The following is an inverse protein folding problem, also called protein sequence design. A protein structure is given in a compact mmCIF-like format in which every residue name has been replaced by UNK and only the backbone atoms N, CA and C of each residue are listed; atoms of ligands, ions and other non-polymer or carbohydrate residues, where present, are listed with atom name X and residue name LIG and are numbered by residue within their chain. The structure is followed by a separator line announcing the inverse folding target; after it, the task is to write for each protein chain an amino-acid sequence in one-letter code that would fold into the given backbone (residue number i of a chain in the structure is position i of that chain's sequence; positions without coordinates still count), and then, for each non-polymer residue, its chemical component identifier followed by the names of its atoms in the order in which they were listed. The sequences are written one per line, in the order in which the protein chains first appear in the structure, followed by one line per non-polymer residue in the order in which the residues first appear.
data_IF_430550269881
#
_entry.id   IF_430550269881
#
_cell.length_a   1.000
_cell.length_b   1.000
_cell.length_c   1.000
_cell.angle_alpha   90.00
_cell.angle_beta   90.00
_cell.angle_gamma   90.00
#
_symmetry.space_group_name_H-M   'P 1'
#
loop_
_entity.id
_entity.type
_entity.pdbx_description
1 polymer ?
#
# COMPACT_ATOMS: atom_id res chain seq x y z
N UNK A 1 -0.15 21.76 6.46
CA UNK A 1 0.09 22.95 6.79
C UNK A 1 0.81 24.10 5.64
N UNK A 2 0.37 25.11 4.92
CA UNK A 2 0.61 25.80 4.20
C UNK A 2 1.68 27.24 4.78
N UNK A 3 2.74 27.97 4.27
CA UNK A 3 3.45 28.55 4.70
C UNK A 3 3.63 29.22 3.84
N UNK A 4 2.96 30.87 3.89
CA UNK A 4 3.41 31.18 2.84
C UNK A 4 4.68 32.73 3.46
N UNK A 5 5.69 31.89 1.95
CA UNK A 5 6.45 33.43 2.18
C UNK A 5 6.79 34.69 1.09
N UNK A 6 6.68 36.02 1.09
CA UNK A 6 6.40 36.67 0.12
C UNK A 6 7.65 37.35 -0.23
N UNK A 7 7.95 37.18 -1.74
CA UNK A 7 9.31 37.21 -2.17
C UNK A 7 8.99 38.07 -3.52
N UNK A 8 10.05 38.76 -3.72
CA UNK A 8 9.79 39.61 -5.11
C UNK A 8 9.35 39.62 -6.22
N UNK A 9 7.96 39.71 -6.08
CA UNK A 9 7.00 39.24 -7.51
C UNK A 9 6.60 37.85 -7.35
N UNK A 10 6.68 36.96 -6.40
CA UNK A 10 6.39 35.62 -6.41
C UNK A 10 6.12 35.92 -4.62
N UNK A 11 4.96 34.63 -4.33
CA UNK A 11 4.64 33.96 -3.02
C UNK A 11 4.67 32.67 -3.29
N UNK A 12 5.98 32.71 -2.20
CA UNK A 12 6.20 31.02 -2.01
C UNK A 12 5.58 30.03 -0.96
N UNK A 13 4.76 29.48 -1.62
CA UNK A 13 3.48 28.58 -0.85
C UNK A 13 4.18 27.22 -0.17
N UNK A 14 5.03 27.03 0.76
CA UNK A 14 5.94 25.81 1.10
C UNK A 14 4.36 24.58 1.74
N UNK A 15 4.18 23.50 1.29
CA UNK A 15 3.40 22.95 1.53
C UNK A 15 3.90 21.71 2.78
N UNK A 16 3.23 21.26 3.27
CA UNK A 16 3.95 20.01 4.64
C UNK A 16 2.97 19.01 4.74
N UNK A 17 2.86 17.72 4.56
CA UNK A 17 2.29 16.89 5.51
C UNK A 17 1.48 15.47 4.49
N UNK A 18 0.76 15.15 4.96
CA UNK A 18 0.04 13.79 4.00
C UNK A 18 -0.86 14.55 4.15
N UNK A 19 -1.06 14.57 2.50
CA UNK A 19 -2.57 14.69 2.52
C UNK A 19 -3.44 13.58 1.75
N UNK A 20 -4.48 13.08 2.74
CA UNK A 20 -5.37 11.89 2.82
C UNK A 20 -6.66 12.79 2.14
N UNK A 21 -7.84 12.38 2.45
CA UNK A 21 -9.23 13.10 1.95
C UNK A 21 -9.75 14.00 2.88
N UNK A 22 -9.21 14.15 4.23
CA UNK A 22 -9.75 15.22 5.11
C UNK A 22 -8.63 15.89 5.37
N UNK A 23 -7.28 15.74 4.98
CA UNK A 23 -6.03 17.07 5.11
C UNK A 23 -6.30 17.75 3.69
N UNK A 24 -6.75 17.13 2.64
CA UNK A 24 -7.22 18.04 1.33
C UNK A 24 -7.87 18.65 1.14
N UNK A 25 -9.33 18.38 2.20
CA UNK A 25 -10.12 19.76 2.37
C UNK A 25 -9.46 21.14 2.69
N UNK A 26 -9.32 20.49 4.17
CA UNK A 26 -8.67 21.92 4.84
C UNK A 26 -7.46 22.52 4.37
N UNK A 27 -6.70 21.21 3.90
CA UNK A 27 -5.59 22.29 2.62
C UNK A 27 -5.93 23.18 1.35
N UNK A 28 -7.16 22.70 0.91
CA UNK A 28 -8.15 23.69 -0.52
C UNK A 28 -8.32 24.65 0.45
N UNK A 29 -8.84 25.10 1.25
CA UNK A 29 -9.35 25.66 2.26
C UNK A 29 -8.07 26.64 2.49
N UNK A 30 -6.90 26.26 2.62
CA UNK A 30 -5.48 27.27 3.48
C UNK A 30 -5.10 27.48 2.21
N UNK A 31 -5.02 27.08 1.12
CA UNK A 31 -4.71 27.12 -0.53
C UNK A 31 -5.27 27.88 -1.20
N UNK A 32 -6.47 28.60 -1.05
CA UNK A 32 -7.32 28.98 -1.15
C UNK A 32 -7.31 30.55 -0.52
N UNK A 33 -7.13 30.56 0.67
CA UNK A 33 -6.94 32.04 1.29
C UNK A 33 -5.88 32.87 0.95
N UNK A 34 -4.29 31.96 0.88
CA UNK A 34 -2.92 32.14 0.35
C UNK A 34 -3.52 32.74 -1.12
N UNK A 35 -3.22 31.91 -1.89
CA UNK A 35 -4.25 32.48 -3.34
C UNK A 35 -4.81 34.01 -3.86
N UNK A 36 -5.61 33.60 -2.97
CA UNK A 36 -5.93 35.36 -2.47
C UNK A 36 -5.48 36.44 -2.25
N UNK A 37 -4.53 35.90 -1.61
CA UNK A 37 -3.51 36.55 -0.86
C UNK A 37 -2.35 37.17 -2.39
N UNK A 38 -2.16 36.38 -2.84
CA UNK A 38 -1.03 36.65 -3.39
C UNK A 38 -1.79 37.15 -4.81
N UNK A 39 -3.15 37.09 -5.70
CA UNK A 39 -3.96 37.80 -6.23
C UNK A 39 -4.49 39.25 -6.15
N UNK A 40 -4.04 39.71 -4.68
CA UNK A 40 -4.31 41.26 -4.22
C UNK A 40 -3.33 41.84 -4.19
N UNK A 41 -2.18 40.99 -3.93
CA UNK A 41 -0.76 41.78 -4.29
C UNK A 41 -0.30 41.86 -5.23
N UNK A 42 -0.78 41.44 -6.04
CA UNK A 42 -0.03 41.15 -7.49
C UNK A 42 1.03 39.90 -7.56
N UNK A 43 1.26 38.96 -6.45
CA UNK A 43 2.28 38.28 -6.79
C UNK A 43 2.13 36.85 -7.59
N UNK A 44 3.19 36.19 -7.91
CA UNK A 44 2.92 35.20 -8.91
C UNK A 44 2.84 33.94 -7.55
N UNK A 45 1.70 33.30 -7.54
CA UNK A 45 1.90 32.18 -6.35
C UNK A 45 3.00 31.26 -7.47
N UNK A 46 3.47 30.25 -6.04
CA UNK A 46 4.90 29.55 -6.78
C UNK A 46 4.20 28.14 -5.35
N UNK A 47 3.90 26.94 -5.57
CA UNK A 47 3.64 26.13 -4.40
C UNK A 47 4.47 25.21 -4.24
N UNK A 48 5.40 25.07 -3.52
CA UNK A 48 6.47 23.95 -3.16
C UNK A 48 6.15 22.79 -2.81
N UNK A 49 6.38 21.93 -3.32
CA UNK A 49 5.72 20.41 -2.90
C UNK A 49 6.82 19.46 -2.46
N UNK A 50 7.79 19.91 -2.14
CA UNK A 50 8.72 18.98 -1.65
C UNK A 50 8.52 18.25 -0.27
N UNK A 51 8.06 18.52 0.39
CA UNK A 51 7.31 17.84 1.96
C UNK A 51 6.02 17.27 2.00
N UNK A 52 5.25 17.40 0.75
CA UNK A 52 4.11 16.53 0.66
C UNK A 52 4.16 15.18 0.24
N UNK A 53 3.13 14.59 1.02
CA UNK A 53 3.11 12.75 0.67
C UNK A 53 1.74 12.53 0.18
N UNK A 54 1.56 12.49 -0.82
CA UNK A 54 0.93 12.27 -1.52
C UNK A 54 -0.44 11.10 -1.18
N UNK A 55 -1.72 11.42 -0.90
CA UNK A 55 -2.93 11.03 -0.39
C UNK A 55 -4.05 10.76 -1.83
N UNK A 56 -3.68 10.69 -2.46
CA UNK A 56 -4.18 9.92 -3.85
C UNK A 56 -4.92 11.16 -4.55
N UNK A 57 -6.63 10.87 -4.90
CA UNK A 57 -7.12 11.51 -6.23
C UNK A 57 -7.66 12.85 -5.38
N UNK A 58 -7.58 13.12 -4.04
CA UNK A 58 -8.40 14.11 -3.01
C UNK A 58 -7.43 15.33 -3.51
N UNK A 59 -5.70 15.12 -3.62
CA UNK A 59 -4.59 16.13 -4.04
C UNK A 59 -5.30 16.38 -5.57
N UNK A 60 -5.70 16.21 -6.30
CA UNK A 60 -6.08 16.02 -8.03
C UNK A 60 -7.41 16.74 -7.70
N UNK A 61 -7.85 16.82 -6.97
CA UNK A 61 -9.50 17.22 -6.87
C UNK A 61 -9.42 18.46 -6.23
N UNK A 62 -8.40 18.59 -5.41
CA UNK A 62 -8.05 19.87 -4.78
C UNK A 62 -7.19 21.13 -5.98
N UNK A 63 -6.43 20.55 -6.09
CA UNK A 63 -5.69 21.30 -7.70
C UNK A 63 -6.35 21.92 -9.05
N UNK A 64 -6.96 20.49 -9.30
CA UNK A 64 -8.16 20.96 -10.41
C UNK A 64 -9.15 21.85 -10.05
N UNK A 65 -10.05 21.51 -9.18
CA UNK A 65 -10.89 22.67 -8.29
C UNK A 65 -10.20 24.05 -8.38
N UNK A 66 -9.32 24.22 -7.78
CA UNK A 66 -8.15 25.71 -7.63
C UNK A 66 -8.18 26.46 -9.28
N UNK A 67 -7.16 25.37 -9.79
CA UNK A 67 -6.74 25.81 -11.19
C UNK A 67 -8.40 26.43 -11.90
N UNK A 68 -9.59 25.74 -11.98
CA UNK A 68 -10.71 25.84 -12.24
C UNK A 68 -11.41 27.56 -11.73
N UNK A 69 -11.46 27.62 -10.84
CA UNK A 69 -11.46 28.70 -10.05
C UNK A 69 -10.96 30.16 -10.23
N UNK A 70 -9.48 29.83 -10.76
CA UNK A 70 -8.53 31.21 -11.54
C UNK A 70 -8.76 30.96 -12.85
N UNK A 71 -9.41 30.47 -13.66
CA UNK A 71 -10.05 30.90 -14.96
C UNK A 71 -9.09 31.84 -15.28
N UNK A 72 -8.54 32.99 -16.49
CA UNK A 72 -7.53 33.93 -16.63
C UNK A 72 -7.32 34.56 -15.84
N UNK A 73 -6.46 34.02 -14.75
CA UNK A 73 -5.83 34.31 -14.13
C UNK A 73 -4.16 33.80 -14.67
N UNK A 74 -2.62 34.27 -13.60
CA UNK A 74 -1.41 33.26 -14.28
C UNK A 74 -1.57 32.08 -13.64
N UNK A 75 -0.90 31.13 -14.26
CA UNK A 75 -0.84 30.02 -14.25
C UNK A 75 0.10 29.94 -12.35
N UNK A 76 -0.27 29.05 -11.65
CA UNK A 76 0.14 28.08 -10.74
C UNK A 76 1.13 27.39 -11.01
N UNK A 77 2.14 28.01 -10.13
CA UNK A 77 3.65 27.24 -10.70
C UNK A 77 3.56 26.29 -9.31
N UNK A 78 4.00 24.66 -9.29
CA UNK A 78 4.50 23.93 -8.75
C UNK A 78 6.04 23.52 -8.87
N UNK A 79 6.44 23.66 -7.75
CA UNK A 79 8.19 22.82 -7.64
C UNK A 79 8.07 22.03 -6.66
N UNK A 80 9.59 21.47 -7.20
CA UNK A 80 9.42 19.92 -6.42
C UNK A 80 8.85 19.24 -6.12
N UNK A 81 7.90 18.78 -6.88
CA UNK A 81 6.56 17.81 -6.66
C UNK A 81 7.44 16.31 -7.00
N UNK A 82 6.97 15.83 -6.07
CA UNK A 82 7.11 14.51 -6.74
C UNK A 82 7.20 13.43 -7.99
N UNK A 83 7.50 12.46 -8.15
CA UNK A 83 7.03 12.11 -9.60
C UNK A 83 5.55 11.35 -9.82
N UNK A 84 5.30 11.45 -8.57
CA UNK A 84 4.09 10.71 -8.60
C UNK A 84 3.13 11.63 -8.78
N UNK A 85 3.08 12.83 -8.21
CA UNK A 85 2.19 14.18 -8.37
C UNK A 85 2.45 14.59 -9.57
N UNK A 86 4.20 14.49 -10.52
CA UNK A 86 3.86 15.30 -12.30
C UNK A 86 3.06 14.35 -12.68
N UNK A 87 3.55 13.63 -12.59
CA UNK A 87 2.68 11.92 -13.35
C UNK A 87 1.06 12.59 -13.38
N UNK A 88 0.43 12.48 -11.93
CA UNK A 88 -0.67 12.70 -12.17
C UNK A 88 -1.57 13.87 -11.93
N UNK A 89 -0.73 15.16 -12.10
CA UNK A 89 -1.01 16.27 -12.90
C UNK A 89 -1.04 16.30 -14.26
N UNK A 90 0.26 15.41 -14.91
CA UNK A 90 -0.18 15.23 -16.08
C UNK A 90 -1.00 14.38 -17.20
N UNK A 91 -1.17 13.13 -16.39
CA UNK A 91 -2.70 12.95 -16.47
C UNK A 91 -4.05 13.06 -16.08
N UNK A 92 -3.67 13.79 -15.30
CA UNK A 92 -5.32 14.89 -15.00
C UNK A 92 -5.44 15.56 -16.24
N UNK A 93 -4.28 15.88 -16.99
CA UNK A 93 -4.53 17.16 -17.80
C UNK A 93 -4.68 18.38 -17.73
N UNK A 94 -4.82 18.92 -16.04
CA UNK A 94 -5.03 20.15 -15.32
C UNK A 94 -4.09 21.38 -16.37
N UNK A 95 -5.06 22.44 -16.67
CA UNK A 95 -4.76 23.82 -17.14
C UNK A 95 -4.07 24.77 -16.26
N UNK A 96 -3.86 25.44 -16.77
CA UNK A 96 -3.10 26.40 -15.58
C UNK A 96 -2.23 26.21 -14.62
N UNK A 97 -1.82 25.26 -14.72
CA UNK A 97 -0.68 24.71 -13.50
C UNK A 97 0.82 24.52 -14.48
N UNK A 98 1.96 24.97 -14.33
CA UNK A 98 3.03 24.55 -14.90
C UNK A 98 3.77 23.52 -13.77
N UNK A 99 4.80 22.42 -13.85
CA UNK A 99 5.42 22.02 -13.13
C UNK A 99 7.03 22.17 -13.67
N UNK A 100 8.22 22.54 -12.14
CA UNK A 100 9.37 22.87 -12.82
C UNK A 100 9.87 21.50 -11.86
N UNK A 101 11.15 21.24 -12.05
CA UNK A 101 12.14 20.18 -11.06
C UNK A 101 12.47 21.39 -9.87
N UNK A 102 12.60 22.18 -10.15
CA UNK A 102 13.84 23.00 -8.86
C UNK A 102 12.88 24.11 -9.06
N UNK A 103 13.04 25.00 -7.94
CA UNK A 103 12.50 26.64 -7.42
C UNK A 103 13.19 27.58 -8.71
N UNK A 104 14.51 27.44 -8.06
CA UNK A 104 15.74 28.09 -9.11
C UNK A 104 14.68 27.84 -10.89
N UNK A 105 14.53 26.88 -11.30
CA UNK A 105 14.01 26.83 -12.80
C UNK A 105 12.95 27.77 -13.10
N UNK A 106 11.93 27.59 -11.73
CA UNK A 106 10.83 28.21 -11.92
C UNK A 106 10.91 30.02 -11.62
N UNK A 107 11.77 30.23 -10.88
CA UNK A 107 12.15 31.91 -10.74
C UNK A 107 13.11 32.18 -11.57
N UNK A 108 14.15 31.79 -12.81
CA UNK A 108 14.80 32.22 -13.74
C UNK A 108 13.49 32.45 -15.13
N UNK A 109 12.29 31.72 -15.07
CA UNK A 109 11.54 31.28 -15.96
C UNK A 109 10.24 32.99 -15.73
N UNK A 110 10.33 32.96 -14.09
CA UNK A 110 9.54 34.24 -13.86
C UNK A 110 10.24 35.46 -13.95
N UNK A 111 11.67 35.86 -14.31
CA UNK A 111 12.21 36.70 -14.28
C UNK A 111 12.74 36.97 -16.22
N UNK A 112 12.50 36.18 -16.21
CA UNK A 112 12.21 36.29 -17.85
C UNK A 112 10.93 36.92 -18.51
N UNK A 113 9.97 36.21 -17.78
CA UNK A 113 8.16 36.99 -17.67
C UNK A 113 8.33 38.39 -17.19
N UNK A 114 9.12 38.58 -16.17
CA UNK A 114 9.00 39.92 -15.87
C UNK A 114 10.07 41.47 -16.65
N UNK A 115 10.70 41.15 -17.15
CA UNK A 115 11.83 41.48 -17.87
C UNK A 115 12.71 42.41 -16.66
N UNK A 116 12.85 41.95 -15.62
CA UNK A 116 13.70 42.32 -14.68
C UNK A 116 14.50 41.60 -14.73
N UNK A 117 15.83 41.68 -14.72
CA UNK A 117 17.29 41.89 -14.02
C UNK A 117 17.27 42.39 -13.03
N UNK A 118 17.10 41.94 -11.70
CA UNK A 118 17.33 41.98 -10.77
C UNK A 118 18.13 40.86 -9.71
N UNK A 119 18.65 40.90 -8.70
CA UNK A 119 19.45 39.93 -7.76
C UNK A 119 18.27 39.31 -7.49
N UNK A 120 18.71 37.61 -7.46
CA UNK A 120 17.76 36.94 -6.56
C UNK A 120 18.01 37.16 -5.04
N UNK A 121 16.49 36.81 -4.67
CA UNK A 121 15.71 37.78 -3.25
C UNK A 121 16.97 36.43 -2.36
N UNK A 122 16.93 37.30 -1.18
CA UNK A 122 18.27 36.93 -0.22
C UNK A 122 17.01 35.84 0.56
N UNK A 123 16.02 35.43 0.39
CA UNK A 123 15.27 34.19 1.30
C UNK A 123 15.99 32.68 0.74
N UNK A 124 16.46 32.89 -0.70
CA UNK A 124 17.17 31.51 -1.28
C UNK A 124 18.53 31.03 -0.44
N UNK A 125 18.90 31.44 0.52
CA UNK A 125 19.84 30.80 1.73
C UNK A 125 19.16 30.34 2.99
N UNK A 126 18.30 30.74 2.83
CA UNK A 126 17.19 30.39 4.04
C UNK A 126 16.20 28.86 3.56
N UNK A 127 16.30 28.40 2.02
CA UNK A 127 15.84 27.24 1.82
C UNK A 127 17.45 26.33 1.56
N UNK A 128 17.22 25.28 2.54
CA UNK A 128 18.22 24.11 2.47
C UNK A 128 18.12 23.88 1.31
N UNK A 129 18.84 23.35 0.39
CA UNK A 129 19.10 22.64 -0.53
C UNK A 129 18.36 21.15 -0.61
N UNK A 130 17.62 21.03 -1.20
CA UNK A 130 16.56 19.73 -1.24
C UNK A 130 17.86 18.91 -1.00
N UNK A 131 17.52 18.04 0.30
CA UNK A 131 18.38 16.59 0.36
C UNK A 131 17.95 16.05 -1.19
N UNK A 132 18.92 15.61 -1.49
CA UNK A 132 18.15 14.64 -2.87
C UNK A 132 17.34 13.42 -2.37
N UNK A 133 16.30 13.16 -2.51
CA UNK A 133 15.56 11.78 -1.83
C UNK A 133 17.13 10.70 -2.44
N UNK A 134 17.35 10.29 -1.17
CA UNK A 134 18.35 8.96 -1.47
C UNK A 134 17.38 8.22 -2.54
N UNK A 135 18.37 7.60 -3.14
CA UNK A 135 18.01 6.21 -3.97
C UNK A 135 16.63 5.48 -3.06
N UNK A 136 17.17 5.19 -1.70
CA UNK A 136 16.22 4.50 -1.09
C UNK A 136 14.81 5.40 -0.52
N UNK A 137 14.82 6.72 -0.24
CA UNK A 137 13.54 6.89 -0.47
C UNK A 137 12.68 7.25 -2.00
N UNK A 138 13.20 7.49 -3.28
CA UNK A 138 13.13 7.30 -4.24
C UNK A 138 12.59 5.79 -4.33
N UNK A 139 12.60 4.63 -4.22
CA UNK A 139 12.46 3.49 -4.23
C UNK A 139 11.06 2.94 -3.17
N UNK A 140 11.84 3.52 -1.89
CA UNK A 140 10.68 3.29 -0.87
C UNK A 140 9.24 3.78 -1.64
N UNK A 141 9.13 5.13 -2.33
CA UNK A 141 7.90 5.75 -3.45
C UNK A 141 7.54 4.93 -4.14
N UNK A 142 8.15 4.54 -4.79
CA UNK A 142 8.05 3.51 -6.04
C UNK A 142 7.10 2.65 -5.48
N UNK A 143 8.01 1.54 -4.22
CA UNK A 143 6.97 0.23 -4.10
C UNK A 143 5.83 1.01 -3.26
N UNK A 144 5.73 1.85 -2.66
CA UNK A 144 4.37 2.34 -2.04
C UNK A 144 3.22 2.40 -3.41
N UNK A 145 3.92 3.14 -4.17
CA UNK A 145 3.11 3.42 -5.54
C UNK A 145 2.55 2.01 -6.16
N UNK A 146 3.35 1.20 -6.34
CA UNK A 146 2.91 -0.20 -6.60
C UNK A 146 2.28 -0.84 -5.54
N UNK A 147 2.61 -0.73 -4.43
CA UNK A 147 0.95 -1.41 -3.20
C UNK A 147 0.15 -0.82 -3.15
N UNK A 148 -0.20 0.28 -3.65
CA UNK A 148 -1.36 1.39 -3.86
C UNK A 148 -1.89 0.77 -5.23
N UNK A 149 -1.14 0.73 -6.48
CA UNK A 149 -1.75 0.17 -7.71
C UNK A 149 -2.23 -1.17 -7.90
N UNK A 150 -1.45 -1.88 -7.07
CA UNK A 150 -2.38 -3.63 -6.58
C UNK A 150 -3.63 -3.71 -6.02
N UNK A 151 -3.67 -2.27 -4.44
CA UNK A 151 -4.97 -2.28 -4.02
C UNK A 151 -5.87 -1.96 -4.66
N UNK A 152 -5.84 -1.10 -5.49
CA UNK A 152 -6.92 0.20 -5.89
C UNK A 152 -7.78 -0.50 -6.39
N UNK A 153 -7.64 -1.07 -7.57
CA UNK A 153 -8.55 -2.00 -8.48
C UNK A 153 -9.41 -2.73 -7.37
N UNK A 154 -8.80 -3.64 -6.60
CA UNK A 154 -9.54 -4.14 -5.73
C UNK A 154 -10.55 -3.43 -4.90
N UNK A 155 -10.19 -2.52 -4.45
CA UNK A 155 -11.11 -1.44 -3.49
C UNK A 155 -12.09 -0.48 -4.29
N UNK A 156 -11.60 -0.49 -5.65
CA UNK A 156 -12.63 0.03 -6.65
C UNK A 156 -13.71 -1.00 -7.03
N UNK A 157 -13.52 -2.36 -7.03
CA UNK A 157 -14.30 -3.58 -7.19
C UNK A 157 -15.65 -3.15 -6.05
N UNK A 158 -14.98 -3.61 -4.90
CA UNK A 158 -15.38 -3.66 -3.67
C UNK A 158 -16.52 -2.16 -3.46
N UNK A 159 -16.00 -1.05 -4.17
CA UNK A 159 -16.75 0.12 -3.84
C UNK A 159 -17.81 0.02 -5.16
N UNK A 160 -17.81 -0.56 -5.69
CA UNK A 160 -18.73 -0.68 -7.21
C UNK A 160 -19.70 -1.89 -6.73
N UNK A 161 -19.06 -3.11 -5.91
CA UNK A 161 -19.93 -3.77 -5.51
C UNK A 161 -20.82 -3.53 -4.56
N UNK A 162 -20.84 -2.62 -3.59
CA UNK A 162 -21.08 -2.15 -2.55
C UNK A 162 -22.65 -1.33 -3.31
N UNK A 163 -21.75 -0.26 -3.71
CA UNK A 163 -22.74 0.82 -4.82
C UNK A 163 -24.10 0.31 -5.51
N UNK A 164 -24.09 -1.10 -6.00
CA UNK A 164 -25.28 -1.29 -6.76
C UNK A 164 -25.19 -2.59 -6.32
N UNK A 165 -25.54 -2.68 -4.58
CA UNK A 165 -26.10 -3.77 -3.98
C UNK A 165 -26.79 -3.24 -2.94
N UNK A 166 -26.51 -1.42 -2.25
CA UNK A 166 -26.97 -0.77 -1.51
C UNK A 166 -27.57 0.72 -1.90
N UNK A 167 -27.11 0.37 -3.29
CA UNK A 167 -28.16 1.57 -4.02
C UNK A 167 -26.97 3.30 -3.56
N UNK A 168 -25.78 2.61 -3.28
CA UNK A 168 -24.84 4.28 -2.20
C UNK A 168 -24.78 5.28 -3.26
N UNK A 169 -24.72 6.39 -3.31
CA UNK A 169 -24.68 7.38 -4.08
C UNK A 169 -23.72 7.87 -4.89
N UNK A 170 -22.25 6.86 -4.26
CA UNK A 170 -21.00 7.66 -4.85
C UNK A 170 -19.83 6.95 -4.01
N UNK A 171 -18.75 6.58 -5.06
CA UNK A 171 -17.95 5.82 -4.03
C UNK A 171 -17.06 6.05 -2.57
N UNK A 172 -17.05 7.78 -2.45
CA UNK A 172 -16.65 7.85 -1.41
C UNK A 172 -17.74 7.67 -0.13
N UNK A 173 -19.07 7.23 -0.09
CA UNK A 173 -20.15 6.72 0.19
C UNK A 173 -19.67 5.17 0.96
N UNK A 174 -19.37 4.71 0.19
CA UNK A 174 -18.85 2.80 -0.11
C UNK A 174 -17.47 2.79 0.85
N UNK A 175 -16.51 3.76 0.52
CA UNK A 175 -15.40 3.62 0.96
C UNK A 175 -14.99 4.04 2.76
N UNK A 176 -16.32 5.00 3.19
CA UNK A 176 -16.30 5.53 4.50
C UNK A 176 -16.99 4.12 5.10
N UNK A 177 -17.81 3.36 4.83
CA UNK A 177 -18.37 1.84 4.99
C UNK A 177 -17.18 1.46 5.41
N UNK A 178 -16.91 0.99 4.66
CA UNK A 178 -15.09 0.08 4.42
C UNK A 178 -14.72 0.40 5.39
N UNK A 179 -13.94 1.60 5.34
CA UNK A 179 -12.81 1.81 6.41
C UNK A 179 -13.31 1.36 7.62
N UNK A 180 -15.10 2.19 8.10
CA UNK A 180 -15.29 2.28 9.41
C UNK A 180 -14.89 0.33 9.65
N UNK A 181 -15.97 -0.27 9.07
CA UNK A 181 -15.58 -1.70 9.66
C UNK A 181 -14.42 -1.98 9.64
N UNK A 182 -13.32 -1.86 8.29
CA UNK A 182 -11.74 -2.13 8.69
C UNK A 182 -11.49 -1.80 10.37
N UNK A 183 -11.83 -0.27 10.31
CA UNK A 183 -11.08 -0.18 11.95
C UNK A 183 -11.46 -1.06 12.78
N UNK A 184 -13.02 -0.79 13.04
CA UNK A 184 -13.69 -1.90 13.81
C UNK A 184 -13.36 -2.54 14.07
N UNK A 185 -12.95 -3.80 13.55
CA UNK A 185 -12.57 -5.27 13.68
C UNK A 185 -11.30 -5.67 13.35
N UNK A 186 -10.59 -3.90 13.01
CA UNK A 186 -9.29 -4.20 13.05
C UNK A 186 -8.65 -5.63 11.97
N UNK A 187 -9.25 -5.43 10.94
CA UNK A 187 -9.38 -5.74 9.73
C UNK A 187 -8.68 -5.18 8.43
N UNK A 188 -7.65 -5.56 7.84
CA UNK A 188 -6.79 -4.72 7.00
C UNK A 188 -7.81 -4.38 5.72
N UNK A 189 -7.76 -3.46 5.42
CA UNK A 189 -8.83 -2.83 4.27
C UNK A 189 -8.61 -3.49 3.38
N UNK A 190 -7.68 -4.00 3.01
CA UNK A 190 -7.69 -4.64 1.48
C UNK A 190 -7.83 -6.48 1.88
N UNK A 191 -8.24 -6.79 2.81
CA UNK A 191 -8.74 -8.36 3.05
C UNK A 191 -10.09 -8.29 3.30
N UNK A 192 -10.52 -7.25 3.97
CA UNK A 192 -11.60 -6.57 4.01
C UNK A 192 -12.72 -6.56 2.38
N UNK A 193 -12.09 -5.28 1.50
CA UNK A 193 -12.20 -5.60 0.02
C UNK A 193 -12.80 -6.29 -0.82
N UNK A 194 -11.21 -7.46 -0.43
CA UNK A 194 -11.28 -8.89 -1.17
C UNK A 194 -12.54 -9.66 -0.87
N UNK A 195 -12.58 -9.85 0.33
CA UNK A 195 -14.00 -10.49 1.30
C UNK A 195 -15.40 -9.96 0.44
N UNK A 196 -15.41 -8.54 0.37
CA UNK A 196 -16.52 -7.96 0.03
C UNK A 196 -16.88 -8.47 -1.78
N UNK A 197 -15.44 -8.07 -2.33
CA UNK A 197 -16.09 -8.42 -3.88
C UNK A 197 -16.20 -10.48 -3.81
N UNK A 198 -15.60 -11.08 -3.21
CA UNK A 198 -15.69 -12.55 -3.42
C UNK A 198 -17.34 -13.17 -2.76
N UNK A 199 -17.51 -12.44 -1.44
CA UNK A 199 -18.88 -13.11 -0.68
C UNK A 199 -19.94 -12.68 -1.68
N UNK A 200 -21.06 -13.92 -1.59
CA UNK A 200 -22.27 -13.83 -2.20
C UNK A 200 -23.09 -12.63 -1.48
N UNK A 201 -23.74 -12.36 -2.30
CA UNK A 201 -24.97 -10.97 -1.99
C UNK A 201 -25.44 -11.54 -1.34
N UNK A 202 -26.19 -10.54 0.50
CA UNK A 202 -26.69 -11.11 1.15
C UNK A 202 -28.34 -10.69 0.60
N UNK A 203 -29.18 -12.15 1.18
CA UNK A 203 -30.27 -12.77 0.72
C UNK A 203 -31.37 -11.92 1.66
N UNK A 204 -31.03 -11.39 2.76
CA UNK A 204 -31.92 -10.72 3.95
C UNK A 204 -31.44 -9.44 4.55
N UNK A 205 -31.89 -9.40 5.86
CA UNK A 205 -31.45 -8.55 7.40
C UNK A 205 -29.92 -8.99 7.91
N UNK A 206 -29.55 -10.23 7.65
CA UNK A 206 -28.43 -11.05 8.47
C UNK A 206 -27.62 -11.41 6.92
N UNK A 207 -26.31 -11.17 6.82
CA UNK A 207 -25.71 -11.81 5.86
C UNK A 207 -25.26 -13.00 5.81
N UNK A 208 -25.16 -13.64 6.87
CA UNK A 208 -24.73 -14.97 7.14
C UNK A 208 -25.77 -15.67 8.30
N UNK A 209 -26.85 -16.13 7.25
CA UNK A 209 -28.33 -16.53 8.77
C UNK A 209 -27.31 -17.84 8.79
N UNK A 210 -27.64 -18.09 10.19
CA UNK A 210 -27.50 -19.66 11.34
C UNK A 210 -26.11 -19.78 11.43
N UNK A 211 -24.90 -18.88 11.12
CA UNK A 211 -23.69 -18.65 11.52
C UNK A 211 -23.79 -18.72 13.20
N UNK A 212 -22.97 -19.99 13.53
CA UNK A 212 -22.25 -19.84 14.97
C UNK A 212 -20.89 -19.38 15.21
N UNK A 213 -20.66 -18.45 16.17
CA UNK A 213 -19.24 -18.52 16.76
C UNK A 213 -18.73 -19.49 16.79
N UNK A 214 -17.07 -19.65 16.06
CA UNK A 214 -16.31 -21.11 16.29
C UNK A 214 -15.33 -20.42 17.67
N UNK A 215 -15.21 -21.59 18.17
CA UNK A 215 -13.86 -21.63 19.45
C UNK A 215 -12.53 -21.15 18.58
N UNK A 216 -11.64 -20.68 19.39
CA UNK A 216 -10.27 -20.18 18.81
C UNK A 216 -9.86 -21.47 18.66
N UNK A 217 -8.93 -21.91 17.73
CA UNK A 217 -8.55 -23.11 17.42
C UNK A 217 -6.87 -23.50 18.70
N UNK A 218 -6.88 -24.38 19.15
CA UNK A 218 -5.46 -24.93 19.98
C UNK A 218 -4.52 -24.34 19.11
N UNK A 219 -3.88 -23.57 19.60
CA UNK A 219 -2.40 -23.39 18.20
C UNK A 219 -1.19 -23.20 18.99
N UNK A 220 -0.34 -23.81 18.71
CA UNK A 220 1.05 -24.17 19.25
C UNK A 220 1.23 -22.95 19.32
N UNK A 221 1.39 -22.20 18.46
CA UNK A 221 1.68 -20.58 18.48
C UNK A 221 1.77 -19.47 19.45
N UNK A 222 -0.01 -20.21 19.98
CA UNK A 222 -0.27 -19.25 21.11
C UNK A 222 0.02 -19.84 22.22
N UNK A 223 0.50 -20.73 22.34
CA UNK A 223 0.98 -21.49 24.25
C UNK A 223 2.21 -20.47 24.59
N UNK A 224 2.96 -19.87 23.76
CA UNK A 224 4.14 -19.13 24.43
C UNK A 224 3.71 -17.50 24.19
N UNK A 225 2.75 -17.04 24.82
CA UNK A 225 2.77 -15.83 25.46
C UNK A 225 1.48 -14.87 24.84
N UNK A 226 0.56 -15.11 25.39
CA UNK A 226 -0.74 -13.68 25.63
C UNK A 226 -1.33 -13.06 24.59
N UNK A 227 -0.78 -13.56 23.17
CA UNK A 227 -1.15 -13.09 21.91
C UNK A 227 -3.06 -13.50 21.07
N UNK A 228 -3.54 -12.36 20.90
CA UNK A 228 -4.89 -12.40 20.89
C UNK A 228 -5.14 -12.58 19.39
N UNK A 229 -5.53 -13.61 18.91
CA UNK A 229 -5.61 -15.00 18.06
C UNK A 229 -6.80 -13.48 16.66
N UNK A 230 -7.05 -12.75 17.26
CA UNK A 230 -7.78 -11.60 16.44
C UNK A 230 -6.93 -10.56 15.50
N UNK A 231 -5.82 -10.51 16.36
CA UNK A 231 -5.18 -9.10 15.80
C UNK A 231 -3.66 -9.85 14.43
N UNK A 232 -4.35 -10.07 13.62
CA UNK A 232 -3.75 -10.32 12.63
C UNK A 232 -2.15 -10.18 12.19
N UNK A 233 -2.19 -8.94 12.62
CA UNK A 233 -0.52 -8.92 12.05
C UNK A 233 0.48 -9.49 13.07
N UNK A 234 -0.10 -9.62 14.61
CA UNK A 234 0.87 -10.19 15.15
C UNK A 234 0.81 -11.53 15.28
N UNK A 235 -0.20 -12.08 15.07
CA UNK A 235 -0.11 -13.59 14.70
C UNK A 235 0.91 -14.01 13.35
N UNK A 236 0.71 -12.81 11.56
CA UNK A 236 1.39 -13.67 10.76
C UNK A 236 3.04 -13.23 11.22
N UNK A 237 3.05 -11.63 11.93
CA UNK A 237 4.51 -11.95 12.81
C UNK A 237 5.61 -12.53 13.87
N UNK A 238 4.48 -13.79 14.39
CA UNK A 238 4.53 -15.06 15.07
C UNK A 238 4.75 -15.99 14.61
N UNK A 239 4.13 -16.17 13.25
CA UNK A 239 4.25 -17.48 12.29
C UNK A 239 5.34 -17.19 11.66
N UNK A 240 5.77 -15.85 11.19
CA UNK A 240 7.51 -15.87 10.38
C UNK A 240 8.25 -16.31 11.42
N UNK A 241 8.12 -15.89 12.64
CA UNK A 241 9.36 -15.46 13.65
C UNK A 241 9.48 -16.96 14.05
N UNK A 242 8.63 -17.84 14.46
CA UNK A 242 8.59 -19.23 14.50
C UNK A 242 9.15 -20.18 13.53
N UNK A 243 8.58 -19.90 12.42
CA UNK A 243 9.31 -20.28 11.31
C UNK A 243 10.93 -20.06 10.74
N UNK A 244 11.30 -18.65 11.01
CA UNK A 244 12.83 -18.60 10.95
C UNK A 244 13.46 -19.35 12.14
N UNK A 245 13.11 -19.12 13.37
CA UNK A 245 13.64 -20.26 14.48
C UNK A 245 13.90 -21.65 14.20
N UNK A 246 12.41 -22.20 13.42
CA UNK A 246 12.78 -23.59 12.88
C UNK A 246 14.00 -23.89 12.12
N UNK A 247 13.77 -23.06 11.16
CA UNK A 247 14.45 -23.30 9.70
C UNK A 247 16.03 -22.99 10.60
N UNK A 248 16.33 -21.89 11.23
CA UNK A 248 17.61 -21.14 11.35
C UNK A 248 17.82 -20.15 10.63
N UNK A 249 16.49 -19.93 9.85
CA UNK A 249 16.74 -18.87 8.51
C UNK A 249 17.11 -17.37 8.88
N UNK A 250 17.87 -16.33 8.47
CA UNK A 250 18.19 -14.94 8.45
C UNK A 250 16.97 -14.25 7.89
N UNK A 251 16.21 -14.74 6.84
CA UNK A 251 15.28 -13.73 6.50
C UNK A 251 14.50 -14.89 5.50
N UNK A 252 13.36 -14.53 5.75
CA UNK A 252 11.68 -14.95 5.67
C UNK A 252 10.54 -14.01 5.21
N UNK A 253 9.38 -14.67 4.29
CA UNK A 253 8.22 -14.09 4.44
C UNK A 253 7.14 -14.73 4.47
N UNK A 254 6.38 -13.88 4.85
CA UNK A 254 4.82 -15.03 4.86
C UNK A 254 3.83 -14.21 3.40
N UNK A 255 3.26 -14.61 2.80
CA UNK A 255 2.51 -14.80 1.57
C UNK A 255 0.95 -15.19 1.77
N UNK A 256 -0.43 -14.22 1.57
CA UNK A 256 -1.62 -15.69 1.38
C UNK A 256 -2.39 -15.39 0.17
N UNK A 257 -3.01 -16.39 -0.05
CA UNK A 257 -4.34 -15.73 -1.26
C UNK A 257 -4.78 -14.85 -1.09
N UNK A 258 -4.51 -13.92 -2.26
CA UNK A 258 -5.79 -13.19 -2.09
C UNK A 258 -6.84 -14.00 -3.01
N UNK A 259 -8.08 -13.45 -2.33
CA UNK A 259 -8.95 -14.51 -2.81
C UNK A 259 -9.86 -13.91 -4.05
N UNK A 260 -9.75 -11.84 -4.14
CA UNK A 260 -10.30 -11.62 -4.90
C UNK A 260 -9.59 -11.64 -6.55
N UNK A 261 -8.43 -12.10 -6.46
CA UNK A 261 -7.00 -11.55 -7.85
C UNK A 261 -6.57 -13.16 -7.53
N UNK A 262 -7.14 -14.13 -6.89
CA UNK A 262 -6.56 -15.29 -7.30
C UNK A 262 -4.78 -15.41 -6.98
N UNK A 263 -3.58 -14.29 -6.50
CA UNK A 263 -2.82 -14.28 -6.29
C UNK A 263 -2.05 -14.54 -4.53
N UNK A 264 -0.72 -14.68 -4.40
CA UNK A 264 -0.20 -14.87 -3.56
C UNK A 264 0.45 -13.22 -3.15
N UNK A 265 0.22 -12.42 -2.39
CA UNK A 265 -0.14 -11.07 -1.81
C UNK A 265 0.85 -11.20 0.08
N UNK A 266 2.20 -10.46 -0.35
CA UNK A 266 3.21 -10.14 0.87
C UNK A 266 2.39 -9.74 1.94
N UNK A 267 2.38 -10.38 3.23
CA UNK A 267 1.88 -10.41 4.23
C UNK A 267 2.90 -9.58 5.00
N UNK A 268 4.13 -10.48 5.96
CA UNK A 268 4.83 -9.72 6.22
C UNK A 268 6.90 -10.36 6.39
N UNK A 269 7.61 -9.73 6.57
CA UNK A 269 8.86 -10.15 5.88
C UNK A 269 9.83 -9.87 6.93
N UNK A 270 10.87 -10.61 7.11
CA UNK A 270 12.21 -10.11 8.34
C UNK A 270 13.85 -10.38 7.10
N UNK A 271 14.76 -9.76 7.02
CA UNK A 271 15.69 -9.71 6.68
C UNK A 271 15.72 -10.07 5.05
N UNK A 272 14.62 -9.66 4.62
CA UNK A 272 14.66 -9.89 3.05
C UNK A 272 14.87 -8.14 2.76
N UNK A 273 15.73 -8.44 1.46
CA UNK A 273 16.56 -7.26 0.52
C UNK A 273 15.66 -6.46 -0.11
N UNK A 274 15.80 -5.69 -0.57
CA UNK A 274 15.00 -4.95 -1.28
C UNK A 274 14.43 -5.53 -2.58
N UNK A 275 15.41 -6.40 -3.32
CA UNK A 275 15.35 -6.36 -4.88
C UNK A 275 14.40 -7.94 -4.64
N UNK A 276 14.33 -8.55 -3.63
CA UNK A 276 13.42 -9.70 -3.19
C UNK A 276 12.27 -8.98 -2.83
N UNK A 277 11.75 -8.03 -2.08
CA UNK A 277 10.39 -7.36 -1.74
C UNK A 277 10.14 -6.22 -2.71
N UNK A 278 10.67 -6.19 -3.78
CA UNK A 278 10.28 -5.70 -5.31
C UNK A 278 9.45 -6.69 -5.90
N UNK A 279 10.53 -8.01 -6.46
CA UNK A 279 9.78 -8.86 -7.34
C UNK A 279 8.54 -9.66 -6.92
N UNK A 280 8.51 -9.85 -5.49
CA UNK A 280 7.47 -10.32 -4.66
C UNK A 280 6.27 -9.10 -4.99
N UNK A 281 6.46 -7.48 -4.74
CA UNK A 281 5.10 -6.82 -5.16
C UNK A 281 4.98 -6.72 -6.35
N UNK A 282 6.07 -7.11 -7.43
CA UNK A 282 5.32 -6.87 -8.96
C UNK A 282 4.23 -8.25 -9.17
N UNK A 283 4.40 -9.09 -8.28
CA UNK A 283 3.52 -10.59 -8.66
C UNK A 283 3.47 -11.03 -9.66
N UNK A 284 4.47 -11.94 -10.34
CA UNK A 284 4.93 -12.15 -11.24
C UNK A 284 5.33 -13.91 -10.56
N UNK A 285 4.09 -14.84 -10.37
CA UNK A 285 3.88 -15.58 -9.83
C UNK A 285 4.76 -17.24 -10.44
N UNK A 286 4.87 -17.02 -11.74
CA UNK A 286 5.26 -17.99 -12.69
C UNK A 286 6.57 -18.13 -12.04
N UNK A 287 7.34 -19.52 -11.76
CA UNK A 287 9.26 -19.94 -12.11
C UNK A 287 9.35 -19.04 -10.48
N UNK A 288 8.77 -19.77 -9.83
CA UNK A 288 9.08 -19.22 -7.95
C UNK A 288 9.13 -20.56 -7.42
N UNK A 289 9.73 -20.87 -6.38
CA UNK A 289 9.65 -21.42 -5.34
C UNK A 289 8.05 -22.00 -4.58
N UNK A 290 7.35 -20.75 -4.79
CA UNK A 290 6.06 -19.94 -4.02
C UNK A 290 4.85 -20.48 -4.71
N UNK A 291 5.30 -20.58 -6.54
CA UNK A 291 4.44 -20.90 -6.50
C UNK A 291 4.40 -22.28 -7.04
N UNK A 292 5.60 -22.85 -7.37
CA UNK A 292 5.71 -24.34 -6.98
C UNK A 292 5.42 -25.08 -5.85
N UNK A 293 5.41 -24.56 -4.48
CA UNK A 293 5.05 -25.12 -3.61
C UNK A 293 3.03 -25.40 -3.38
N UNK A 294 2.74 -23.60 -4.00
CA UNK A 294 1.76 -23.51 -3.81
C UNK A 294 0.32 -24.63 -4.87
N UNK A 295 1.02 -24.92 -6.46
CA UNK A 295 1.16 -25.62 -7.18
C UNK A 295 0.66 -27.37 -6.91
N UNK A 296 2.16 -27.63 -6.20
CA UNK A 296 2.42 -29.01 -5.85
C UNK A 296 1.50 -29.11 -4.70
N UNK A 297 1.35 -28.33 -3.77
CA UNK A 297 0.34 -28.80 -2.10
C UNK A 297 1.95 -29.88 -1.19
N UNK A 298 3.04 -29.13 -1.24
CA UNK A 298 3.77 -29.63 -0.73
C UNK A 298 5.39 -28.41 -0.61
N UNK A 299 5.97 -29.03 -0.09
CA UNK A 299 7.25 -28.46 0.60
C UNK A 299 8.00 -28.25 -0.58
N UNK A 300 8.87 -26.92 -1.25
CA UNK A 300 9.65 -26.82 -2.26
C UNK A 300 10.88 -26.16 -1.64
N UNK A 301 12.33 -26.78 -1.97
CA UNK A 301 13.57 -26.49 -1.54
C UNK A 301 14.30 -26.14 -2.99
N UNK A 302 14.90 -25.41 -2.47
CA UNK A 302 16.08 -24.71 -4.06
C UNK A 302 17.34 -24.18 -3.14
N UNK A 303 18.00 -25.53 -2.96
CA UNK A 303 19.58 -25.74 -2.65
C UNK A 303 20.51 -24.78 -3.42
N UNK A 304 19.86 -24.18 -4.57
CA UNK A 304 21.34 -23.41 -5.10
C UNK A 304 20.66 -22.77 -5.95
N UNK A 305 19.98 -21.51 -5.69
CA UNK A 305 19.08 -20.08 -6.20
C UNK A 305 20.16 -19.79 -7.92
N UNK A 306 21.36 -20.47 -7.63
CA UNK A 306 22.24 -19.61 -8.79
C UNK A 306 21.82 -20.80 -10.14
N UNK A 307 21.67 -22.07 -9.96
CA UNK A 307 21.39 -23.14 -10.91
C UNK A 307 20.52 -23.72 -10.88
N UNK A 308 19.45 -23.37 -9.86
CA UNK A 308 17.92 -24.35 -10.12
C UNK A 308 17.16 -24.06 -11.02
N UNK A 309 17.10 -24.97 -11.94
CA UNK A 309 16.41 -24.65 -13.01
C UNK A 309 14.52 -24.35 -13.22
N UNK A 310 14.35 -24.55 -11.73
CA UNK A 310 12.76 -23.77 -11.14
C UNK A 310 12.30 -22.39 -11.12
N UNK A 311 13.54 -21.94 -11.12
CA UNK A 311 13.62 -20.09 -10.99
C UNK A 311 13.65 -19.74 -12.52
N UNK A 312 12.54 -18.99 -12.49
CA UNK A 312 13.15 -18.10 -13.62
C UNK A 312 13.64 -17.17 -13.59
N UNK A 313 14.34 -16.64 -14.24
CA UNK A 313 15.64 -15.66 -14.17
C UNK A 313 15.67 -14.10 -13.29
N UNK A 314 14.38 -13.44 -13.70
CA UNK A 314 13.95 -12.44 -13.18
C UNK A 314 13.86 -12.43 -11.65
N UNK A 315 13.46 -13.75 -11.26
CA UNK A 315 13.47 -14.30 -9.50
C UNK A 315 14.47 -14.69 -9.22
N UNK A 316 15.61 -15.30 -9.96
CA UNK A 316 17.18 -15.60 -9.67
C UNK A 316 17.52 -14.58 -9.43
N UNK A 317 17.63 -13.79 -10.88
CA UNK A 317 18.69 -12.30 -10.23
C UNK A 317 17.82 -11.76 -9.37
N UNK A 318 16.57 -11.56 -8.43
CA UNK A 318 16.02 -10.61 -7.36
C UNK A 318 16.70 -11.28 -6.25
N UNK A 319 16.57 -12.58 -6.46
CA UNK A 319 16.93 -13.71 -5.19
C UNK A 319 18.77 -13.23 -4.82
N UNK A 320 19.62 -13.09 -6.25
CA UNK A 320 20.92 -13.22 -6.00
C UNK A 320 21.02 -11.74 -5.52
N UNK A 321 20.62 -10.91 -6.29
CA UNK A 321 20.70 -9.45 -5.57
C UNK A 321 20.53 -9.23 -3.92
N UNK A 322 19.73 -9.63 -3.69
CA UNK A 322 19.37 -10.11 -2.14
C UNK A 322 19.84 -10.93 -1.43
N UNK A 323 21.07 -11.33 -1.78
CA UNK A 323 21.94 -12.72 -1.32
C UNK A 323 21.30 -13.69 -0.54
N UNK A 324 20.16 -13.75 -1.22
CA UNK A 324 19.92 -15.24 -0.75
C UNK A 324 20.01 -16.02 -1.88
N UNK A 325 20.58 -17.20 -1.74
CA UNK A 325 21.63 -18.52 -2.04
C UNK A 325 21.04 -19.71 -2.24
N UNK A 326 19.93 -20.12 -0.13
CA UNK A 326 19.12 -20.95 -0.59
C UNK A 326 17.70 -20.55 -0.29
N UNK A 327 16.69 -21.27 -0.55
CA UNK A 327 15.49 -21.22 -0.23
C UNK A 327 14.76 -22.11 0.06
N UNK A 328 13.60 -22.13 0.98
CA UNK A 328 12.83 -23.63 1.26
C UNK A 328 11.32 -22.57 1.43
N UNK A 329 10.16 -23.45 0.62
CA UNK A 329 9.01 -22.39 0.56
C UNK A 329 7.72 -24.01 0.89
N UNK A 330 6.97 -23.61 2.02
CA UNK A 330 6.07 -24.15 2.51
C UNK A 330 4.68 -23.56 2.58
N UNK A 331 3.74 -24.81 2.13
CA UNK A 331 2.45 -24.20 1.68
C UNK A 331 1.87 -24.24 2.91
N UNK A 332 0.84 -23.05 3.15
CA UNK A 332 -0.30 -23.29 3.80
C UNK A 332 -1.89 -23.52 3.06
N UNK A 333 -1.86 -24.91 3.59
CA UNK A 333 -3.28 -25.75 3.03
C UNK A 333 -4.62 -25.71 3.80
N UNK A 334 -5.43 -25.29 3.06
CA UNK A 334 -6.43 -25.43 3.76
C UNK A 334 -7.16 -26.84 4.09
N UNK A 335 -8.13 -27.26 5.16
CA UNK A 335 -8.85 -28.71 5.16
C UNK A 335 -9.06 -29.68 3.75
N UNK A 336 -9.19 -28.53 2.78
CA UNK A 336 -9.56 -29.41 1.49
C UNK A 336 -8.33 -29.64 0.83
N UNK A 337 -7.03 -29.18 1.24
CA UNK A 337 -6.17 -29.35 0.70
C UNK A 337 -5.55 -28.29 -0.45
N UNK A 338 -6.14 -27.23 -0.70
CA UNK A 338 -6.33 -26.13 -1.47
C UNK A 338 -5.43 -24.79 -1.01
N UNK A 339 -4.11 -24.44 -1.40
CA UNK A 339 -3.21 -23.39 -1.04
C UNK A 339 -3.72 -22.35 -0.43
N UNK A 340 -3.88 -21.98 0.53
CA UNK A 340 -4.15 -20.76 1.11
C UNK A 340 -3.01 -19.31 1.51
N UNK A 341 -1.44 -20.01 1.14
CA UNK A 341 -0.79 -19.28 2.00
C UNK A 341 0.88 -20.39 1.31
N UNK A 342 1.79 -19.40 1.74
CA UNK A 342 2.94 -20.09 1.48
C UNK A 342 4.28 -19.15 2.76
N UNK A 343 4.77 -20.00 3.82
CA UNK A 343 6.00 -19.51 3.81
C UNK A 343 7.33 -19.88 3.50
N UNK A 344 8.07 -18.95 3.10
CA UNK A 344 9.60 -18.70 2.63
C UNK A 344 10.53 -18.51 3.13
N UNK A 345 11.48 -19.26 3.83
CA UNK A 345 13.04 -19.21 4.27
C UNK A 345 13.86 -18.83 3.23
N UNK A 346 14.85 -18.06 3.38
CA UNK A 346 15.69 -17.81 2.71
C UNK A 346 16.99 -17.83 3.64
N UNK A 347 18.60 -18.51 2.87
CA UNK A 347 19.95 -18.51 3.57
C UNK A 347 20.74 -17.72 2.52
N UNK A 348 21.66 -17.25 3.13
CA UNK A 348 22.76 -16.85 2.59
C UNK A 348 24.12 -17.65 1.79
N UNK A 349 23.94 -19.08 2.48
CA UNK A 349 24.75 -20.03 1.90
C UNK A 349 23.98 -21.11 0.85
N UNK A 350 24.54 -21.08 0.06
CA UNK A 350 24.10 -22.47 -0.99
C UNK A 350 23.95 -23.73 -0.39
N UNK A 351 23.64 -24.85 -0.93
CA UNK A 351 23.71 -26.11 -0.50
C UNK A 351 22.26 -26.35 0.72
N UNK A 352 22.32 -25.05 1.26
CA UNK A 352 21.20 -25.09 2.39
C UNK A 352 19.68 -26.26 2.15
N UNK A 353 19.21 -27.11 3.07
CA UNK A 353 18.57 -27.67 3.58
C UNK A 353 17.37 -28.25 4.37
N UNK A 354 16.54 -27.55 5.19
CA UNK A 354 16.30 -28.41 6.19
C UNK A 354 16.55 -29.48 6.25
N UNK A 355 16.25 -29.97 7.43
CA UNK A 355 16.38 -31.53 7.98
C UNK A 355 15.16 -31.76 8.12
N UNK A 356 14.96 -32.93 8.18
CA UNK A 356 13.26 -34.11 7.79
C UNK A 356 12.93 -33.45 9.59
N UNK A 357 13.32 -33.35 10.48
CA UNK A 357 12.49 -32.52 11.99
C UNK A 357 12.73 -30.97 11.63
N UNK A 358 13.48 -30.58 10.80
CA UNK A 358 12.83 -28.73 10.60
C UNK A 358 11.82 -28.70 9.99
N UNK A 359 11.59 -29.65 8.74
CA UNK A 359 10.82 -29.20 7.63
C UNK A 359 9.57 -30.29 8.32
N UNK A 360 9.56 -31.43 9.05
CA UNK A 360 8.31 -31.31 9.59
C UNK A 360 7.55 -30.65 10.61
N UNK A 361 8.41 -30.12 11.45
CA UNK A 361 7.71 -28.76 12.10
C UNK A 361 7.42 -27.60 11.41
N UNK A 362 8.16 -27.25 10.25
CA UNK A 362 7.40 -26.49 9.14
C UNK A 362 5.96 -26.84 8.84
N UNK A 363 5.68 -27.82 8.95
CA UNK A 363 4.30 -28.55 8.46
C UNK A 363 3.18 -28.32 9.21
N UNK A 364 4.19 -28.68 10.56
CA UNK A 364 3.08 -28.24 11.68
C UNK A 364 2.75 -26.63 11.70
N UNK A 365 3.85 -26.05 11.81
CA UNK A 365 3.63 -24.53 11.69
C UNK A 365 2.63 -24.59 10.68
N UNK A 366 2.63 -24.55 9.51
CA UNK A 366 1.72 -24.10 8.33
C UNK A 366 0.18 -25.01 8.66
N UNK A 367 0.01 -25.77 9.01
CA UNK A 367 -1.31 -26.69 9.86
C UNK A 367 -1.85 -25.59 10.34
N UNK A 368 -1.22 -25.41 11.85
CA UNK A 368 -1.52 -24.32 12.29
C UNK A 368 -2.21 -22.74 12.15
N UNK A 369 -1.07 -22.24 10.97
CA UNK A 369 -1.24 -21.17 9.96
C UNK A 369 -2.79 -21.25 10.01
N UNK A 370 -2.80 -22.37 9.14
CA UNK A 370 -3.90 -22.39 8.33
C UNK A 370 -5.56 -22.27 8.97
N UNK A 371 -5.36 -23.16 10.38
CA UNK A 371 -6.32 -23.56 11.38
C UNK A 371 -6.88 -22.06 11.60
N UNK A 372 -5.82 -21.30 12.11
CA UNK A 372 -5.74 -19.93 12.46
C UNK A 372 -6.87 -19.19 11.11
N UNK A 373 -5.73 -19.34 10.21
CA UNK A 373 -6.40 -18.29 8.98
C UNK A 373 -7.92 -18.63 8.45
N UNK A 374 -8.19 -19.60 8.82
CA UNK A 374 -9.49 -20.31 8.87
C UNK A 374 -10.47 -20.06 9.71
N UNK A 375 -10.31 -20.37 10.56
CA UNK A 375 -10.59 -19.31 12.08
C UNK A 375 -11.13 -18.11 11.66
N UNK A 376 -9.90 -16.86 11.91
CA UNK A 376 -10.13 -15.67 11.34
C UNK A 376 -11.48 -15.35 10.12
N UNK A 377 -11.16 -15.88 9.42
CA UNK A 377 -11.99 -15.76 8.20
C UNK A 377 -13.40 -16.16 8.85
N UNK A 378 -13.80 -17.22 8.60
CA UNK A 378 -14.69 -17.33 9.51
C UNK A 378 -15.66 -16.65 11.05
N UNK A 379 -14.83 -16.05 11.84
CA UNK A 379 -15.27 -15.39 12.55
C UNK A 379 -14.76 -13.95 12.81
N UNK A 380 -13.72 -13.11 12.47
CA UNK A 380 -13.42 -12.02 12.56
C UNK A 380 -13.76 -11.12 11.45
N UNK A 381 -13.82 -12.12 9.98
CA UNK A 381 -13.87 -11.39 8.54
C UNK A 381 -15.25 -11.51 8.59
N UNK A 382 -16.01 -12.26 8.75
CA UNK A 382 -17.24 -12.63 8.50
C UNK A 382 -18.03 -11.38 9.29
N UNK A 383 -17.79 -11.02 10.77
CA UNK A 383 -17.90 -10.49 11.43
C UNK A 383 -18.02 -8.60 11.21
N UNK A 384 -17.14 -8.57 10.42
CA UNK A 384 -16.83 -7.38 9.90
C UNK A 384 -17.39 -6.75 8.59
N UNK A 385 -17.99 -7.90 7.89
CA UNK A 385 -19.06 -8.10 6.71
C UNK A 385 -19.91 -7.64 6.97
N UNK A 386 -20.77 -8.67 8.29
CA UNK A 386 -21.85 -8.49 9.06
C UNK A 386 -22.41 -7.30 8.98
N UNK A 387 -20.96 -6.44 10.04
CA UNK A 387 -21.52 -5.12 10.55
C UNK A 387 -21.98 -4.16 9.32
N UNK A 388 -20.91 -4.12 8.41
CA UNK A 388 -20.64 -3.71 7.09
C UNK A 388 -22.29 -3.75 6.54
N UNK A 389 -23.04 -4.52 6.28
CA UNK A 389 -24.36 -5.45 5.73
C UNK A 389 -24.99 -4.36 6.61
N UNK A 390 -25.12 -4.45 8.24
CA UNK A 390 -26.50 -3.83 9.02
C UNK A 390 -26.38 -2.54 8.79
N UNK A 391 -24.90 -1.40 8.89
CA UNK A 391 -24.59 -0.38 8.58
C UNK A 391 -25.35 0.44 7.20
N UNK A 392 -25.19 -0.58 5.88
CA UNK A 392 -25.64 0.01 4.60
C UNK A 392 -27.21 -0.49 4.77
N UNK A 393 -27.79 -1.68 5.11
CA UNK A 393 -29.06 -1.80 5.35
C UNK A 393 -29.94 -1.09 6.33
N UNK A 394 -29.75 -0.49 7.11
CA UNK A 394 -30.36 0.58 7.93
C UNK A 394 -30.26 1.80 6.97
N UNK A 395 -28.96 2.65 6.12
CA UNK A 395 -29.28 3.93 5.26
C UNK A 395 -29.84 3.93 3.90
N UNK A 396 -30.47 2.61 3.51
CA UNK A 396 -31.35 2.23 2.93
C UNK A 396 -32.58 2.18 2.86
N UNK A 397 -33.06 2.28 4.37
CA UNK A 397 -34.55 2.87 4.14
C UNK A 397 -34.45 3.91 4.92
#
# INVERSE_FOLDING_TARGET
VVEGLPAEGALLLRMSGSLDAHGAELWSEELRGHLQQADRAGLRPVLDMAHVQLGGAAVLRALSETTRTRAGRPDLIIVRARPGVREAVHLARLTGVRLYATLDEALRELARATSRVEELPAWRSQIADPVRPSYEDLYQEVRALRARVRTAPVIGMAQGVLMARYGLPDSGAAFRVLRDASQRFNVPLRVLVSAVVVARAPAGEVWFPGRRPLPVPQLRILAHGGRDPRYRRQMIDAVLHEALAIGRAPAGYVQFVDPAVNALTLETHHGCAEPVLDHLVRGRGEGTADAAARTRGRQVSVPDVATDPLLADDCRRALLAGDARALHSVPVLSSAGSCTGVISLHWTDAGHRPTAAHAEALALLAADTSAWLSWYHRSVLLDALEHLHRALAHAAR
#
